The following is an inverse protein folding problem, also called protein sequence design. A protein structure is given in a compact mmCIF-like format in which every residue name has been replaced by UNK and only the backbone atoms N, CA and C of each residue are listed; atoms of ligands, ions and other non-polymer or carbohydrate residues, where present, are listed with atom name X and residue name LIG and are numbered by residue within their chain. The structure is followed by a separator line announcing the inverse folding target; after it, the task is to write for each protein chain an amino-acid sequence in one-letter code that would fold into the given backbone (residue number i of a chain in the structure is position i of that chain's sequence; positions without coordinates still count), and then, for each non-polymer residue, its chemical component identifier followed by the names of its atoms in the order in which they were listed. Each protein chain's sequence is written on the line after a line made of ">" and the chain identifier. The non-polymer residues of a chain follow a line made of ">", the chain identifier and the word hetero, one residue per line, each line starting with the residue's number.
data_IF_356906344780
#
_entry.id   IF_356906344780
#
_cell.length_a   1.000
_cell.length_b   1.000
_cell.length_c   1.000
_cell.angle_alpha   90.00
_cell.angle_beta   90.00
_cell.angle_gamma   90.00
#
_symmetry.space_group_name_H-M   'P 1'
#
loop_
_entity.id
_entity.type
_entity.pdbx_description
1 polymer ?
#
# COMPACT_ATOMS: atom_id res chain seq x y z
N UNK A 1 5.44 5.24 9.47
CA UNK A 1 6.48 6.46 8.83
C UNK A 1 5.79 6.60 7.26
N UNK A 2 5.27 8.20 7.18
CA UNK A 2 4.59 8.59 6.02
C UNK A 2 5.56 9.42 5.24
N UNK A 3 5.32 9.33 3.62
CA UNK A 3 6.72 9.42 2.55
C UNK A 3 6.04 10.68 2.17
N UNK A 4 5.95 12.13 2.23
CA UNK A 4 5.60 13.20 1.98
C UNK A 4 6.99 13.85 0.74
N UNK A 5 8.02 13.11 0.77
CA UNK A 5 9.08 13.80 0.26
C UNK A 5 9.95 12.52 -0.38
N UNK A 6 10.55 13.08 -1.39
CA UNK A 6 11.83 12.20 -2.42
C UNK A 6 13.09 11.68 -1.53
N UNK A 7 13.13 10.50 -1.86
CA UNK A 7 14.61 9.87 -1.20
C UNK A 7 15.87 10.21 -2.28
N UNK A 8 16.46 10.34 -1.91
CA UNK A 8 17.84 10.45 -2.44
C UNK A 8 18.13 8.95 -2.72
N UNK A 9 17.93 7.89 -2.44
CA UNK A 9 18.32 6.49 -2.73
C UNK A 9 17.66 5.89 -4.14
N UNK A 10 16.26 6.71 -4.37
CA UNK A 10 15.72 6.09 -5.77
C UNK A 10 16.45 7.25 -6.50
N UNK A 11 15.79 6.92 -8.16
CA UNK A 11 15.95 7.86 -9.26
C UNK A 11 14.59 8.99 -8.99
N UNK A 12 15.20 9.91 -10.06
CA UNK A 12 14.42 11.37 -10.11
C UNK A 12 12.64 10.64 -10.63
N UNK A 13 12.07 10.88 -10.63
CA UNK A 13 10.53 10.48 -10.86
C UNK A 13 10.92 10.74 -12.14
N UNK A 14 10.61 9.10 -13.04
CA UNK A 14 11.02 8.97 -14.44
C UNK A 14 9.46 9.64 -15.62
N UNK A 15 9.24 9.38 -16.68
CA UNK A 15 8.03 9.79 -17.83
C UNK A 15 7.12 8.73 -17.27
N UNK A 16 5.64 9.08 -17.25
CA UNK A 16 4.57 8.46 -16.53
C UNK A 16 3.56 8.95 -17.55
N UNK A 17 2.26 8.14 -17.29
CA UNK A 17 1.43 8.64 -18.60
C UNK A 17 0.05 8.55 -17.52
N UNK A 18 -0.68 9.58 -17.44
CA UNK A 18 -2.18 9.78 -16.59
C UNK A 18 -3.25 8.68 -16.79
N UNK A 19 -3.60 7.84 -16.57
CA UNK A 19 -5.36 7.11 -16.34
C UNK A 19 -6.26 7.36 -15.77
N UNK A 20 -7.32 7.46 -16.63
CA UNK A 20 -7.94 8.25 -15.42
C UNK A 20 -9.60 7.74 -16.04
N UNK A 21 -9.06 7.24 -16.97
CA UNK A 21 -10.35 5.66 -17.53
C UNK A 21 -10.19 4.91 -16.10
N UNK A 22 -11.53 4.50 -15.78
CA UNK A 22 -11.56 3.31 -14.52
C UNK A 22 -10.63 4.40 -13.60
N UNK A 23 -9.70 3.47 -12.39
CA UNK A 23 -9.23 4.34 -11.53
C UNK A 23 -8.20 4.39 -11.80
N UNK A 24 -8.38 6.14 -11.28
CA UNK A 24 -7.00 7.29 -11.32
C UNK A 24 -6.08 6.56 -10.88
N UNK A 25 -4.51 6.50 -11.51
CA UNK A 25 -3.56 5.88 -11.69
C UNK A 25 -2.96 7.31 -12.32
N UNK A 26 -1.35 7.12 -12.14
CA UNK A 26 0.32 7.33 -12.79
C UNK A 26 0.63 5.81 -12.95
N UNK A 27 0.47 5.78 -14.85
CA UNK A 27 1.49 4.19 -15.20
C UNK A 27 2.61 4.73 -15.55
N UNK A 28 3.58 3.98 -15.48
CA UNK A 28 5.08 3.84 -15.59
C UNK A 28 5.65 2.96 -16.16
N UNK A 29 6.40 2.68 -17.08
CA UNK A 29 7.13 1.99 -17.66
C UNK A 29 6.76 0.99 -18.99
N UNK A 30 6.68 -0.06 -20.16
CA UNK A 30 5.86 -0.56 -21.15
C UNK A 30 5.55 -1.27 -20.81
N UNK A 31 4.10 -1.01 -21.31
CA UNK A 31 2.43 -1.93 -21.16
C UNK A 31 2.56 -3.58 -21.55
N UNK A 32 3.54 -3.87 -22.75
CA UNK A 32 3.55 -4.74 -22.92
C UNK A 32 4.99 -5.91 -21.72
N UNK A 33 4.66 -5.61 -20.47
CA UNK A 33 5.49 -6.18 -19.53
C UNK A 33 4.89 -7.08 -18.94
N UNK A 34 5.08 -8.27 -18.34
CA UNK A 34 4.67 -9.42 -17.98
C UNK A 34 4.53 -9.42 -16.53
N UNK A 35 5.39 -8.21 -15.91
CA UNK A 35 5.29 -7.58 -14.74
C UNK A 35 4.31 -6.79 -14.15
N UNK A 36 3.55 -6.81 -13.58
CA UNK A 36 2.21 -5.93 -13.34
C UNK A 36 2.34 -5.05 -11.59
N UNK A 37 2.59 -4.01 -11.60
CA UNK A 37 2.52 -3.72 -9.94
C UNK A 37 1.65 -2.74 -9.98
N UNK A 38 0.78 -2.87 -8.93
CA UNK A 38 0.17 -1.83 -8.41
C UNK A 38 0.64 -0.98 -7.02
N UNK A 39 0.82 -0.03 -7.26
CA UNK A 39 1.70 0.96 -5.77
C UNK A 39 0.10 1.63 -5.31
N UNK A 40 -0.18 1.19 -3.97
CA UNK A 40 -1.03 2.11 -3.12
C UNK A 40 -0.32 2.70 -2.32
N UNK A 41 -0.41 4.14 -2.21
CA UNK A 41 0.15 4.96 -1.24
C UNK A 41 0.10 5.46 -0.56
N UNK A 42 0.20 5.83 0.88
CA UNK A 42 -0.32 6.54 1.97
C UNK A 42 -1.22 7.97 1.79
N UNK A 43 -1.51 8.19 3.11
CA UNK A 43 -2.33 9.37 2.97
C UNK A 43 -1.68 10.81 1.88
N UNK A 44 -0.74 11.07 2.01
CA UNK A 44 -0.35 12.16 1.48
C UNK A 44 -0.49 11.86 -0.32
N UNK A 45 -1.14 10.91 -0.66
CA UNK A 45 -1.16 10.31 -1.88
C UNK A 45 0.24 10.15 -3.31
N UNK A 46 -0.09 10.14 -4.25
CA UNK A 46 0.88 9.77 -5.22
C UNK A 46 2.08 10.55 -5.41
N UNK A 47 2.67 11.31 -4.10
CA UNK A 47 3.56 12.36 -4.41
C UNK A 47 5.46 11.62 -4.98
N UNK A 48 6.26 12.54 -4.95
CA UNK A 48 7.35 12.20 -5.54
C UNK A 48 7.95 10.95 -5.10
N UNK A 49 7.81 10.76 -3.43
CA UNK A 49 8.77 9.55 -3.36
C UNK A 49 7.89 8.28 -3.84
N UNK A 50 6.51 7.61 -4.16
CA UNK A 50 6.00 7.08 -4.93
C UNK A 50 6.65 6.99 -6.37
N UNK A 51 6.69 8.09 -7.15
CA UNK A 51 6.60 8.64 -8.15
C UNK A 51 8.23 7.62 -8.65
N UNK A 52 9.30 8.16 -8.03
CA UNK A 52 10.60 7.24 -7.52
C UNK A 52 10.96 5.85 -7.66
N UNK A 53 9.58 5.71 -6.91
CA UNK A 53 9.61 4.37 -6.54
C UNK A 53 9.22 3.37 -7.54
N UNK A 54 8.04 4.15 -8.28
CA UNK A 54 7.08 3.39 -9.35
C UNK A 54 8.20 3.59 -10.74
N UNK A 55 9.05 4.45 -10.66
CA UNK A 55 10.24 4.87 -11.61
C UNK A 55 11.06 3.54 -11.69
N UNK A 56 11.47 3.57 -10.02
CA UNK A 56 13.07 2.39 -10.41
C UNK A 56 12.27 1.28 -10.32
N UNK A 57 10.75 0.84 -10.21
CA UNK A 57 11.08 -0.88 -10.61
C UNK A 57 9.78 -0.84 -12.10
N UNK A 58 10.19 0.68 -12.98
CA UNK A 58 9.74 0.35 -14.03
C UNK A 58 11.01 0.08 -14.99
N UNK A 59 12.30 0.57 -14.36
CA UNK A 59 13.59 -0.03 -14.93
C UNK A 59 13.80 -0.92 -14.58
N UNK A 60 13.64 -2.01 -13.86
CA UNK A 60 13.76 -3.31 -14.09
C UNK A 60 12.98 -4.18 -14.57
N UNK A 61 12.17 -3.54 -15.60
CA UNK A 61 11.09 -4.52 -15.99
C UNK A 61 9.55 -4.99 -15.61
N UNK A 62 9.25 -3.70 -14.90
CA UNK A 62 7.58 -3.85 -14.62
C UNK A 62 6.83 -3.02 -15.14
N UNK A 63 5.29 -3.09 -15.36
CA UNK A 63 4.49 -2.52 -15.71
C UNK A 63 4.30 -1.29 -14.37
N UNK A 64 4.16 -0.51 -13.81
CA UNK A 64 4.05 0.08 -12.96
C UNK A 64 2.71 1.00 -12.66
N UNK A 65 1.43 0.83 -11.74
CA UNK A 65 0.39 1.69 -11.52
C UNK A 65 0.37 2.06 -10.27
N UNK A 66 1.38 3.57 -10.23
CA UNK A 66 1.14 3.86 -8.84
C UNK A 66 -0.64 4.78 -8.95
N UNK A 67 -1.69 4.31 -7.97
CA UNK A 67 -2.84 4.74 -7.86
C UNK A 67 -3.14 5.94 -7.38
N UNK A 68 -3.99 7.18 -7.50
CA UNK A 68 -4.61 7.96 -6.51
C UNK A 68 -6.19 7.86 -6.12
N UNK A 69 -6.02 7.35 -4.44
CA UNK A 69 -6.95 7.43 -3.96
C UNK A 69 -8.02 8.70 -3.96
N UNK A 70 -7.25 9.68 -4.12
CA UNK A 70 -7.53 10.85 -3.31
C UNK A 70 -7.62 12.10 -4.35
N UNK A 71 -8.34 11.34 -6.09
CA UNK A 71 -8.05 11.97 -7.59
C UNK A 71 -9.34 13.11 -7.07
N UNK A 72 -10.76 12.67 -6.60
CA UNK A 72 -11.79 13.32 -6.42
C UNK A 72 -12.13 13.69 -5.56
N UNK A 73 -10.59 13.99 -4.79
CA UNK A 73 -10.56 14.81 -3.32
C UNK A 73 -9.60 16.09 -3.63
N UNK A 74 -8.68 15.99 -4.64
CA UNK A 74 -8.06 16.51 -4.97
C UNK A 74 -6.94 16.95 -4.27
N UNK A 75 -5.70 17.55 -4.66
CA UNK A 75 -4.60 17.94 -3.73
C UNK A 75 -4.72 18.39 -2.48
N UNK A 76 -3.86 17.88 -1.63
CA UNK A 76 -3.95 18.89 -0.55
C UNK A 76 -3.42 19.97 -0.44
N UNK A 77 -4.44 21.11 0.16
CA UNK A 77 -4.19 22.40 0.57
C UNK A 77 -2.57 22.82 1.16
N UNK A 78 -2.58 21.88 2.01
CA UNK A 78 -0.91 22.03 2.71
C UNK A 78 -0.23 20.79 3.37
N UNK A 79 1.15 20.91 2.56
CA UNK A 79 1.39 19.20 3.03
C UNK A 79 1.82 18.99 4.34
N UNK A 80 0.71 18.85 5.38
CA UNK A 80 0.99 18.52 6.80
C UNK A 80 0.05 16.79 6.93
N UNK A 81 0.62 16.69 8.49
CA UNK A 81 -0.56 15.08 8.40
C UNK A 81 -2.00 15.24 8.39
N UNK A 82 -2.27 17.00 9.28
CA UNK A 82 -3.44 17.49 9.68
C UNK A 82 -4.23 17.47 8.42
N UNK A 83 -4.26 17.98 7.57
CA UNK A 83 -4.56 17.86 6.18
C UNK A 83 -4.91 16.70 5.47
N UNK A 84 -3.50 15.78 5.36
CA UNK A 84 -3.79 14.61 4.95
C UNK A 84 -4.92 13.95 5.64
N UNK A 85 -5.04 13.61 6.97
CA UNK A 85 -5.84 12.91 7.70
C UNK A 85 -7.31 13.26 7.42
N UNK A 86 -7.57 14.80 7.43
CA UNK A 86 -8.85 15.78 7.14
C UNK A 86 -9.71 15.08 5.58
N UNK A 87 -8.17 15.27 4.63
CA UNK A 87 -9.06 14.89 3.06
C UNK A 87 -8.80 13.11 3.69
N UNK A 88 -8.00 12.30 4.13
CA UNK A 88 -8.02 10.92 4.31
C UNK A 88 -9.64 10.60 4.67
N UNK A 89 -10.52 11.17 5.54
CA UNK A 89 -11.30 10.85 6.51
C UNK A 89 -12.77 10.81 5.60
N UNK A 90 -13.05 11.28 4.54
CA UNK A 90 -13.45 11.73 3.28
C UNK A 90 -13.60 10.70 1.80
N UNK A 91 -12.32 9.58 2.07
CA UNK A 91 -12.36 8.64 1.07
C UNK A 91 -13.38 7.52 1.35
N UNK A 92 -13.82 6.96 0.48
CA UNK A 92 -14.87 5.66 0.65
C UNK A 92 -14.23 4.63 0.63
N UNK A 93 -13.49 4.20 1.34
CA UNK A 93 -12.51 3.15 1.32
C UNK A 93 -13.30 2.18 0.84
N UNK A 94 -14.38 1.30 0.88
CA UNK A 94 -15.51 0.09 0.75
C UNK A 94 -15.11 0.27 -0.87
N UNK A 95 -16.11 1.61 -1.14
CA UNK A 95 -16.13 1.45 -2.82
C UNK A 95 -14.85 1.80 -3.69
N UNK A 96 -13.74 2.21 -2.71
CA UNK A 96 -12.34 2.72 -3.37
C UNK A 96 -11.67 0.95 -3.71
N UNK A 97 -11.80 -0.34 -2.52
CA UNK A 97 -11.32 -0.66 -2.73
C UNK A 97 -12.06 -2.24 -3.38
N UNK A 98 -13.52 -1.79 -3.70
CA UNK A 98 -14.05 -2.68 -4.66
C UNK A 98 -13.79 -2.46 -6.23
N UNK A 99 -13.66 -1.18 -6.20
CA UNK A 99 -13.74 -1.20 -7.87
C UNK A 99 -11.72 -1.17 -7.70
N UNK A 100 -11.16 -1.25 -6.86
CA UNK A 100 -9.63 -1.75 -6.72
C UNK A 100 -9.25 -3.19 -7.05
N UNK A 101 -10.58 -3.63 -7.10
CA UNK A 101 -10.31 -5.47 -6.44
C UNK A 101 -10.89 -6.11 -8.15
N UNK A 102 -11.78 -4.82 -9.28
CA UNK A 102 -11.89 -5.00 -10.27
C UNK A 102 -10.87 -4.56 -11.48
N UNK A 103 -10.29 -3.80 -10.87
CA UNK A 103 -8.90 -3.12 -11.54
C UNK A 103 -7.54 -4.23 -11.86
N UNK A 104 -7.92 -4.73 -10.82
CA UNK A 104 -6.37 -6.01 -10.53
C UNK A 104 -6.77 -6.96 -11.37
N UNK A 105 -7.86 -7.19 -11.83
CA UNK A 105 -8.28 -7.86 -13.10
C UNK A 105 -8.20 -7.03 -14.65
N UNK A 106 -8.79 -6.43 -14.34
CA UNK A 106 -8.87 -5.54 -16.06
C UNK A 106 -7.52 -5.27 -16.21
N UNK A 107 -6.56 -4.44 -15.60
CA UNK A 107 -4.69 -4.67 -15.93
C UNK A 107 -4.21 -5.63 -15.32
N UNK A 108 -4.85 -7.07 -15.21
CA UNK A 108 -3.57 -8.36 -15.09
C UNK A 108 -2.63 -7.85 -13.89
N UNK A 109 -3.07 -7.41 -12.88
CA UNK A 109 -1.88 -6.85 -11.94
C UNK A 109 -1.35 -8.15 -11.27
N UNK A 110 -0.06 -8.39 -11.41
CA UNK A 110 0.45 -9.35 -11.01
C UNK A 110 0.68 -9.26 -9.50
N UNK A 111 1.00 -7.57 -8.90
CA UNK A 111 1.33 -7.77 -7.68
C UNK A 111 1.10 -6.18 -7.12
N UNK A 112 0.63 -6.21 -5.79
CA UNK A 112 -0.08 -5.07 -4.92
C UNK A 112 1.54 -4.74 -4.07
N UNK A 113 1.66 -3.51 -4.31
CA UNK A 113 2.45 -2.88 -2.59
C UNK A 113 1.53 -1.75 -1.94
N UNK A 114 1.06 -1.94 -0.78
CA UNK A 114 0.60 -1.29 -0.03
C UNK A 114 1.26 -0.14 1.18
N UNK A 115 1.68 1.24 1.25
CA UNK A 115 2.15 1.69 2.34
C UNK A 115 1.08 2.23 3.26
N UNK A 116 1.61 2.03 4.44
CA UNK A 116 0.61 2.86 5.31
C UNK A 116 -1.03 2.78 5.23
N UNK A 117 -1.78 3.89 4.55
CA UNK A 117 -3.07 3.73 4.33
C UNK A 117 -3.33 2.41 2.94
N UNK A 118 -2.39 2.24 2.08
CA UNK A 118 -2.14 1.14 1.04
C UNK A 118 -2.02 -0.17 1.54
N UNK A 119 -1.68 -0.06 2.83
CA UNK A 119 -1.28 -1.08 3.41
C UNK A 119 -2.23 -1.71 4.17
N UNK A 120 -3.37 -1.01 4.40
CA UNK A 120 -4.95 -1.41 5.38
C UNK A 120 -5.66 -2.14 4.06
N UNK A 121 -5.50 -1.35 2.60
CA UNK A 121 -6.05 -2.12 1.71
C UNK A 121 -5.66 -3.09 1.47
N UNK A 122 -4.64 -3.43 1.61
CA UNK A 122 -3.72 -4.44 0.53
C UNK A 122 -4.42 -5.95 1.71
N UNK A 123 -4.51 -5.56 3.38
CA UNK A 123 -5.13 -6.68 4.34
C UNK A 123 -6.62 -6.91 3.71
N UNK A 124 -7.27 -5.91 3.06
CA UNK A 124 -8.83 -6.09 2.95
C UNK A 124 -8.47 -7.12 0.83
N UNK A 125 -7.82 -7.05 0.27
CA UNK A 125 -7.63 -7.50 -0.98
C UNK A 125 -7.03 -9.42 -0.32
N UNK A 126 -6.14 -9.33 0.78
CA UNK A 126 -6.15 -10.68 1.03
C UNK A 126 -7.20 -11.42 1.29
N UNK A 127 -8.28 -10.68 2.45
CA UNK A 127 -9.34 -10.94 2.79
C UNK A 127 -10.59 -11.33 2.23
N UNK A 128 -10.77 -10.79 0.42
CA UNK A 128 -11.22 -11.52 -0.46
C UNK A 128 -10.80 -12.14 -1.17
N UNK A 129 -9.64 -12.65 -1.04
CA UNK A 129 -9.02 -13.58 -1.29
C UNK A 129 -8.17 -12.97 -3.08
N UNK A 130 -7.97 -12.20 -3.43
CA UNK A 130 -7.37 -11.42 -4.53
C UNK A 130 -5.91 -12.36 -4.45
N UNK A 131 -5.95 -12.91 -5.64
CA UNK A 131 -4.60 -14.07 -6.08
C UNK A 131 -4.05 -13.71 -6.94
N UNK A 132 -3.12 -12.33 -6.26
CA UNK A 132 -1.81 -11.93 -6.59
C UNK A 132 -0.85 -11.70 -5.77
N UNK A 133 0.87 -11.35 -5.65
CA UNK A 133 1.24 -10.99 -4.39
C UNK A 133 0.82 -10.06 -4.09
N UNK A 134 0.85 -10.24 -2.37
CA UNK A 134 0.36 -9.01 -1.64
C UNK A 134 1.59 -8.81 -0.81
N UNK A 135 1.72 -6.98 -0.79
CA UNK A 135 2.27 -6.87 0.28
C UNK A 135 2.61 -5.49 0.94
N UNK A 136 1.84 -5.28 2.36
CA UNK A 136 1.85 -4.17 3.22
C UNK A 136 2.82 -3.69 3.61
N UNK A 137 3.08 -2.95 4.24
CA UNK A 137 4.14 -1.93 4.59
C UNK A 137 3.11 -0.86 5.55
N UNK A 138 3.88 -1.14 7.04
CA UNK A 138 3.33 -0.31 7.96
C UNK A 138 2.16 -0.13 7.99
N UNK A 139 1.04 -1.25 7.43
CA UNK A 139 -0.28 -0.76 7.23
C UNK A 139 -0.73 -0.30 8.71
N UNK A 140 -2.17 -0.40 9.04
CA UNK A 140 -3.15 -0.48 10.00
C UNK A 140 -3.74 -1.71 10.88
N UNK A 141 -3.17 -3.12 10.69
CA UNK A 141 -4.26 -4.01 11.52
C UNK A 141 -5.53 -3.70 12.22
N UNK A 142 -5.01 -2.49 12.95
CA UNK A 142 -6.50 -2.30 14.21
C UNK A 142 -7.22 -1.45 13.82
N UNK A 143 -7.37 -1.55 11.73
CA UNK A 143 -7.97 -0.36 11.58
C UNK A 143 -7.19 1.04 11.61
N UNK A 144 -8.45 2.24 10.42
CA UNK A 144 -7.97 3.44 10.66
C UNK A 144 -9.16 3.85 10.57
N UNK A 145 -9.99 5.36 11.02
CA UNK A 145 -10.77 5.84 11.24
C UNK A 145 -11.17 6.03 9.89
N UNK A 146 -12.38 6.01 9.60
CA UNK A 146 -12.73 6.87 8.33
C UNK A 146 -14.41 6.78 8.22
N UNK A 147 -14.91 7.33 7.22
CA UNK A 147 -16.35 7.93 6.63
C UNK A 147 -17.20 6.78 6.19
N UNK A 148 -16.09 5.85 5.74
CA UNK A 148 -16.82 4.26 5.19
C UNK A 148 -15.64 3.09 5.28
N UNK A 149 -15.33 2.62 6.56
CA UNK A 149 -14.45 2.23 6.99
C UNK A 149 -14.26 0.69 6.21
N UNK A 150 -13.31 0.18 6.38
CA UNK A 150 -13.24 -1.10 6.13
C UNK A 150 -13.00 -1.98 7.18
N UNK A 151 -13.36 -3.25 7.44
CA UNK A 151 -13.36 -4.65 8.22
C UNK A 151 -11.45 -3.99 9.05
N UNK A 152 -11.76 -4.57 10.70
CA UNK A 152 -10.86 -4.04 11.24
C UNK A 152 -9.60 -5.46 10.98
N UNK A 153 -8.47 -5.30 10.34
CA UNK A 153 -7.73 -6.63 10.39
C UNK A 153 -7.58 -7.67 11.24
N UNK A 154 -7.00 -7.58 12.44
CA UNK A 154 -7.10 -8.10 13.31
C UNK A 154 -8.21 -8.96 13.72
N UNK A 155 -9.77 -8.72 13.56
CA UNK A 155 -10.50 -9.94 13.41
C UNK A 155 -10.72 -10.81 12.49
N UNK A 156 -9.64 -10.33 11.66
CA UNK A 156 -9.93 -11.93 10.59
C UNK A 156 -8.60 -12.58 9.97
N UNK A 157 -7.18 -11.88 10.45
CA UNK A 157 -6.19 -11.62 10.28
C UNK A 157 -5.75 -13.53 10.37
N UNK A 158 -6.63 -14.28 11.41
CA UNK A 158 -6.67 -15.15 11.85
C UNK A 158 -7.59 -16.18 10.76
N UNK A 159 -7.18 -16.70 9.72
CA UNK A 159 -7.84 -17.55 9.01
C UNK A 159 -7.90 -17.30 6.98
N UNK A 160 -7.09 -16.18 6.82
CA UNK A 160 -6.76 -15.78 5.85
C UNK A 160 -6.05 -16.94 4.35
N UNK A 161 -7.58 -16.86 3.52
CA UNK A 161 -6.68 -18.30 2.78
C UNK A 161 -5.58 -18.69 1.66
N UNK A 162 -5.36 -16.77 1.85
CA UNK A 162 -3.75 -16.46 0.69
C UNK A 162 -2.67 -16.05 1.96
N UNK A 163 -1.35 -16.62 1.26
CA UNK A 163 -0.22 -15.35 1.93
C UNK A 163 0.00 -14.01 1.32
N UNK A 164 -0.15 -12.84 2.11
CA UNK A 164 0.22 -11.88 2.26
C UNK A 164 1.44 -11.49 3.17
N UNK A 165 2.70 -11.01 2.52
CA UNK A 165 3.91 -10.19 3.60
C UNK A 165 3.36 -8.93 3.94
N UNK A 166 3.68 -8.98 5.47
CA UNK A 166 3.54 -7.24 6.26
C UNK A 166 4.61 -6.93 7.03
N UNK A 167 5.18 -6.01 6.48
CA UNK A 167 6.44 -5.14 6.96
C UNK A 167 6.32 -4.53 7.84
N UNK A 168 7.00 -4.53 9.13
CA UNK A 168 6.83 -3.14 10.25
C UNK A 168 7.84 -3.11 11.01
N UNK A 169 7.97 -1.59 10.87
CA UNK A 169 9.17 -1.27 11.69
C UNK A 169 8.91 -1.14 13.62
N UNK A 170 10.29 -1.60 13.95
CA UNK A 170 10.09 -2.50 15.01
C UNK A 170 9.95 -0.81 16.20
N UNK A 171 10.16 0.72 15.55
CA UNK A 171 10.46 1.86 16.00
C UNK A 171 9.30 2.06 15.65
N UNK A 172 7.98 2.17 15.02
CA UNK A 172 7.02 2.61 14.56
C UNK A 172 5.72 2.96 15.57
N UNK A 173 6.24 3.84 16.23
CA UNK A 173 5.73 4.88 17.12
C UNK A 173 4.09 5.51 16.66
N UNK A 174 3.86 4.80 16.04
CA UNK A 174 2.21 5.61 15.24
C UNK A 174 1.62 4.40 16.39
N UNK A 175 1.13 5.31 17.48
CA UNK A 175 0.59 4.34 18.53
C UNK A 175 -0.22 3.48 18.96
N UNK A 176 -0.79 2.97 17.79
CA UNK A 176 -1.04 1.48 17.86
C UNK A 176 -0.49 -0.16 17.15
N UNK A 177 0.42 0.01 16.67
CA UNK A 177 0.85 -0.81 15.62
C UNK A 177 1.45 -2.08 16.65
N UNK A 178 3.01 -1.41 17.06
CA UNK A 178 3.45 -2.73 17.62
C UNK A 178 3.23 -2.77 19.22
N UNK A 179 2.26 -1.94 20.10
CA UNK A 179 2.12 -2.28 21.06
C UNK A 179 1.31 -3.45 21.22
N UNK A 180 0.06 -3.77 20.17
CA UNK A 180 -1.11 -4.52 20.22
C UNK A 180 -1.00 -5.85 19.47
N UNK A 181 0.19 -5.25 18.30
CA UNK A 181 0.42 -6.89 17.59
C UNK A 181 1.52 -7.91 18.41
N UNK A 182 2.52 -7.10 18.80
CA UNK A 182 3.15 -8.05 19.89
C UNK A 182 2.21 -8.95 21.02
N UNK A 183 0.79 -8.08 21.19
CA UNK A 183 0.61 -8.80 22.59
C UNK A 183 -1.14 -9.66 21.89
N UNK A 184 -0.84 -9.60 20.78
CA UNK A 184 -1.76 -10.48 19.84
C UNK A 184 -0.72 -11.84 19.59
N UNK A 185 -1.58 -13.06 20.05
CA UNK A 185 -0.53 -14.49 19.36
C UNK A 185 -0.41 -14.66 18.12
N UNK A 186 -1.46 -13.75 17.47
CA UNK A 186 -1.28 -13.71 15.84
C UNK A 186 0.01 -12.91 15.38
N UNK A 187 0.74 -12.26 16.26
CA UNK A 187 2.30 -11.76 15.77
C UNK A 187 3.29 -12.68 16.16
N UNK A 188 3.39 -13.76 17.34
CA UNK A 188 4.34 -14.65 17.32
C UNK A 188 4.40 -15.57 16.74
N UNK A 189 3.34 -15.95 15.82
CA UNK A 189 3.05 -17.13 14.88
C UNK A 189 3.58 -17.35 13.68
N UNK A 190 3.53 -15.94 13.08
CA UNK A 190 3.78 -15.46 11.50
C UNK A 190 5.52 -15.00 11.71
N UNK A 191 6.14 -16.03 11.86
CA UNK A 191 7.78 -15.90 10.82
C UNK A 191 8.85 -16.05 12.02
N UNK A 192 9.51 -17.21 12.23
CA UNK A 192 10.84 -17.34 12.54
C UNK A 192 11.62 -15.83 12.13
N UNK A 193 11.52 -14.73 11.77
CA UNK A 193 12.54 -14.24 11.60
C UNK A 193 13.73 -13.71 12.70
N UNK A 194 14.20 -14.95 12.77
CA UNK A 194 15.66 -14.76 14.02
C UNK A 194 16.84 -15.95 13.43
N UNK A 195 16.63 -16.42 12.36
CA UNK A 195 17.79 -17.19 11.84
C UNK A 195 18.44 -16.78 10.70
N UNK A 196 18.51 -15.42 10.23
CA UNK A 196 18.82 -14.77 8.84
C UNK A 196 20.15 -14.10 9.08
N UNK A 197 20.65 -13.62 10.33
CA UNK A 197 21.65 -12.84 10.81
C UNK A 197 22.80 -13.79 11.74
N UNK A 198 23.20 -14.43 11.51
CA UNK A 198 24.06 -15.17 12.57
C UNK A 198 24.51 -16.68 11.31
N UNK A 199 25.97 -16.50 10.50
CA UNK A 199 26.59 -17.04 9.61
C UNK A 199 26.92 -16.03 8.34
N UNK A 200 28.16 -15.34 9.23
CA UNK A 200 29.15 -14.45 9.00
C UNK A 200 30.22 -14.04 9.56
N UNK A 201 30.95 -15.09 10.27
CA UNK A 201 32.02 -14.95 10.99
C UNK A 201 32.24 -16.51 11.55
#
# INVERSE_FOLDING_TARGET
>A
MCHGQASAGLPPPGKCVAMNEGLPSLAFGDEGERIRIAILPDIYGPGPFYQQLATHLAERGAFVHLMDPFHDLGPLPEITREAAFARRHRVRDRAYVDAFADFIGEQRITGVAGFCLGGLYVFELARRGIAVDLVSLYGFPQGLANDDPLPIPFDYLDGLPHRHVALFGDQDQSRLCCKDWRQSEVGCRSAPIRRLLRNGG
#
